data_IF_852359429045
#
_entry.id   IF_852359429045
#
_cell.length_a   1.000
_cell.length_b   1.000
_cell.length_c   1.000
_cell.angle_alpha   90.00
_cell.angle_beta   90.00
_cell.angle_gamma   90.00
#
_symmetry.space_group_name_H-M   'P 1'
#
loop_
_entity.id
_entity.type
_entity.pdbx_description
1 polymer ?
#
# COMPACT_ATOMS: atom_id res chain seq x y z
N UNK A 1 -10.95 16.61 0.91
CA UNK A 1 -9.99 16.54 -0.90
C UNK A 1 -10.92 16.03 -1.87
N UNK A 2 -10.80 14.61 -1.59
CA UNK A 2 -11.01 14.01 -2.39
C UNK A 2 -12.81 13.94 -2.69
N UNK A 3 -13.73 14.43 -1.57
CA UNK A 3 -15.12 14.53 -1.89
C UNK A 3 -15.23 16.11 -2.75
N UNK A 4 -14.26 16.53 -2.33
CA UNK A 4 -14.65 18.10 -3.62
C UNK A 4 -14.08 17.61 -4.99
N UNK A 5 -13.00 16.72 -5.37
CA UNK A 5 -12.83 16.32 -6.91
C UNK A 5 -14.18 15.32 -7.62
N UNK A 6 -14.75 14.69 -6.77
CA UNK A 6 -16.09 14.04 -6.65
C UNK A 6 -16.79 15.04 -7.17
N UNK A 7 -17.38 16.40 -6.88
CA UNK A 7 -17.88 17.51 -7.32
C UNK A 7 -17.61 17.95 -8.43
N UNK A 8 -16.31 18.26 -8.60
CA UNK A 8 -15.62 18.27 -9.69
C UNK A 8 -15.23 17.99 -11.15
N UNK A 9 -16.04 16.91 -11.36
CA UNK A 9 -16.15 16.28 -12.71
C UNK A 9 -14.25 15.83 -12.99
N UNK A 10 -13.84 15.86 -12.24
CA UNK A 10 -12.73 15.37 -12.85
C UNK A 10 -12.54 13.75 -12.07
N UNK A 11 -12.05 13.17 -13.14
CA UNK A 11 -12.20 11.55 -13.21
C UNK A 11 -10.63 11.23 -11.83
N UNK A 12 -11.05 10.52 -11.10
CA UNK A 12 -10.01 10.11 -10.25
C UNK A 12 -9.34 8.89 -11.12
N UNK A 13 -8.17 9.76 -11.28
CA UNK A 13 -7.26 8.74 -11.76
C UNK A 13 -5.99 8.25 -10.81
N UNK A 14 -5.35 6.90 -11.07
CA UNK A 14 -4.34 6.08 -10.29
C UNK A 14 -3.27 7.24 -9.50
N UNK A 15 -3.09 8.27 -10.20
CA UNK A 15 -1.63 9.33 -9.84
C UNK A 15 -2.55 10.20 -8.39
N UNK A 16 -3.35 10.45 -9.11
CA UNK A 16 -4.34 11.30 -7.34
C UNK A 16 -4.19 10.64 -6.22
N UNK A 17 -4.84 9.12 -6.42
CA UNK A 17 -5.15 8.06 -5.53
C UNK A 17 -3.44 8.13 -4.74
N UNK A 18 -2.34 8.16 -5.75
CA UNK A 18 -0.96 7.59 -5.51
C UNK A 18 -0.79 8.89 -4.79
N UNK A 19 -0.59 10.13 -5.21
CA UNK A 19 -0.34 11.44 -3.93
C UNK A 19 -1.19 11.09 -2.70
N UNK A 20 -2.21 11.32 -2.64
CA UNK A 20 -2.51 10.87 -1.00
C UNK A 20 -2.21 10.07 -0.39
N UNK A 21 -1.86 8.55 -0.88
CA UNK A 21 -1.19 7.36 -0.41
C UNK A 21 -0.46 8.37 0.16
N UNK A 22 0.76 8.57 -0.60
CA UNK A 22 2.37 9.26 -0.28
C UNK A 22 1.90 10.27 1.19
N UNK A 23 0.67 10.89 0.70
CA UNK A 23 0.18 12.03 1.83
C UNK A 23 -0.01 11.85 3.36
N UNK A 24 -0.34 10.48 3.21
CA UNK A 24 -1.05 9.65 4.11
C UNK A 24 -0.04 8.90 5.02
N UNK A 25 0.64 8.60 3.76
CA UNK A 25 2.32 7.72 4.45
C UNK A 25 3.26 8.67 5.44
N UNK A 26 3.40 9.87 4.64
CA UNK A 26 4.24 10.77 5.19
C UNK A 26 3.83 11.10 6.64
N UNK A 27 2.21 11.50 6.97
CA UNK A 27 1.90 12.39 7.90
C UNK A 27 1.25 10.81 8.80
N UNK A 28 2.02 9.06 8.58
CA UNK A 28 1.55 8.06 9.73
C UNK A 28 0.45 7.66 9.97
N UNK A 29 -0.57 8.66 9.05
CA UNK A 29 -1.96 7.96 8.90
C UNK A 29 -2.42 6.51 8.29
N UNK A 30 -1.48 5.45 8.90
CA UNK A 30 -1.80 3.94 8.24
C UNK A 30 -3.11 3.63 7.75
N UNK A 31 -4.00 3.95 8.82
CA UNK A 31 -5.18 3.44 8.66
C UNK A 31 -5.98 4.21 7.44
N UNK A 32 -5.91 5.20 7.52
CA UNK A 32 -6.24 6.32 6.08
C UNK A 32 -5.76 5.52 4.68
N UNK A 33 -4.60 5.47 4.92
CA UNK A 33 -3.63 5.05 3.73
C UNK A 33 -4.62 3.20 3.48
N UNK A 34 -4.18 2.28 3.95
CA UNK A 34 -5.05 1.32 4.17
C UNK A 34 -6.35 1.27 3.60
N UNK A 35 -7.14 2.06 4.42
CA UNK A 35 -8.46 2.30 3.59
C UNK A 35 -8.62 2.61 2.48
N UNK A 36 -8.06 3.77 1.77
CA UNK A 36 -7.94 4.15 0.29
C UNK A 36 -7.86 3.13 -0.23
N UNK A 37 -6.50 2.16 -0.30
CA UNK A 37 -6.22 1.23 -0.62
C UNK A 37 -7.10 0.01 -1.31
N UNK A 38 -7.53 -0.10 -0.13
CA UNK A 38 -8.84 -1.30 0.19
C UNK A 38 -10.76 -0.63 -0.71
N UNK A 39 -10.48 0.72 -0.90
CA UNK A 39 -10.84 1.13 -1.96
C UNK A 39 -11.32 0.87 -3.11
N UNK A 40 -9.85 1.25 -3.51
CA UNK A 40 -9.20 1.40 -5.45
C UNK A 40 -9.49 -0.13 -5.20
N UNK A 41 -8.89 -1.37 -4.33
CA UNK A 41 -8.86 -2.52 -5.09
C UNK A 41 -10.36 -3.25 -5.15
N UNK A 42 -11.72 -2.31 -4.75
CA UNK A 42 -12.93 -3.16 -4.81
C UNK A 42 -13.51 -1.63 -5.51
N UNK A 43 -12.74 -1.31 -6.32
CA UNK A 43 -13.31 -0.21 -7.29
C UNK A 43 -14.74 0.51 -6.96
N UNK A 44 -14.34 0.74 -5.83
CA UNK A 44 -15.07 1.45 -4.73
C UNK A 44 -15.63 2.83 -5.09
N UNK A 45 -16.58 3.63 -5.53
CA UNK A 45 -16.85 4.78 -5.65
C UNK A 45 -15.99 5.41 -7.04
N UNK A 46 -15.94 4.43 -7.92
CA UNK A 46 -15.28 4.78 -9.45
C UNK A 46 -14.04 5.01 -9.12
N UNK A 47 -13.36 4.73 -8.24
CA UNK A 47 -11.92 4.41 -7.94
C UNK A 47 -10.99 3.93 -8.99
N UNK A 48 -10.05 3.71 -9.73
CA UNK A 48 -9.25 2.75 -10.42
C UNK A 48 -8.68 1.51 -9.63
N UNK A 49 -8.19 0.53 -10.45
CA UNK A 49 -7.72 -0.33 -9.75
C UNK A 49 -6.32 0.33 -8.82
N UNK A 50 -5.63 -0.51 -8.36
CA UNK A 50 -4.14 -0.06 -7.64
C UNK A 50 -3.09 -0.77 -7.92
N UNK A 51 -2.19 0.14 -8.76
CA UNK A 51 -1.05 -0.27 -9.29
C UNK A 51 0.18 -0.10 -8.24
N UNK A 52 1.07 -1.32 -8.87
CA UNK A 52 2.58 -1.46 -8.01
C UNK A 52 3.21 -0.15 -7.22
N UNK A 53 2.34 1.34 -7.80
CA UNK A 53 3.07 2.83 -6.78
C UNK A 53 2.25 2.16 -5.48
N UNK A 54 0.50 2.13 -5.83
CA UNK A 54 -0.26 2.18 -4.35
C UNK A 54 0.04 0.99 -3.48
N UNK A 55 0.38 0.15 -4.06
CA UNK A 55 0.84 -1.05 -3.19
C UNK A 55 2.51 -0.99 -2.00
N UNK A 56 3.02 -0.32 -3.34
CA UNK A 56 4.50 0.15 -2.62
C UNK A 56 4.73 1.01 -1.09
N UNK A 57 3.51 1.93 -1.68
CA UNK A 57 3.56 3.20 -0.67
C UNK A 57 2.47 2.54 0.55
N UNK A 58 1.74 2.27 0.35
CA UNK A 58 0.92 1.37 1.92
C UNK A 58 1.62 0.23 2.41
N UNK A 59 2.53 -0.64 1.67
CA UNK A 59 3.42 -1.39 2.18
C UNK A 59 4.52 -0.94 2.77
N UNK A 60 5.17 0.22 2.81
CA UNK A 60 6.17 1.17 3.56
C UNK A 60 5.75 1.54 4.36
N UNK A 61 4.78 2.31 4.73
CA UNK A 61 3.98 2.96 5.58
C UNK A 61 3.71 1.48 6.25
N UNK A 62 3.13 0.94 6.28
CA UNK A 62 2.99 -0.44 7.31
C UNK A 62 3.91 -1.15 8.28
N UNK A 63 5.24 -0.98 7.06
CA UNK A 63 6.25 -1.97 7.24
C UNK A 63 6.72 -1.35 8.99
N UNK A 64 6.51 0.22 8.94
CA UNK A 64 7.44 0.45 10.48
C UNK A 64 6.23 -0.49 11.92
N UNK A 65 5.02 -0.29 11.75
CA UNK A 65 4.10 -0.62 12.93
C UNK A 65 3.27 -2.28 12.80
N UNK A 66 3.07 -2.73 11.43
CA UNK A 66 1.91 -3.70 11.24
C UNK A 66 2.77 -4.70 10.23
N UNK A 67 3.77 -5.18 10.73
CA UNK A 67 4.95 -6.24 9.45
C UNK A 67 4.22 -7.47 9.06
N UNK A 68 2.89 -7.63 9.92
CA UNK A 68 2.19 -8.97 9.11
C UNK A 68 0.92 -8.45 7.95
N UNK A 69 -0.08 -7.01 8.07
CA UNK A 69 -0.40 -6.28 7.30
C UNK A 69 0.55 -5.97 6.10
N UNK A 70 1.64 -5.56 6.19
CA UNK A 70 2.67 -4.99 5.06
C UNK A 70 3.05 -6.55 4.21
N UNK A 71 2.76 -7.69 4.65
CA UNK A 71 3.44 -9.28 4.10
C UNK A 71 1.79 -9.61 3.51
N UNK A 72 0.73 -9.19 3.91
CA UNK A 72 -0.45 -9.79 3.47
C UNK A 72 -0.61 -8.74 2.26
N UNK A 73 -0.57 -7.71 1.87
CA UNK A 73 -0.26 -6.76 1.06
C UNK A 73 0.64 -7.36 -0.22
N UNK A 74 1.90 -7.31 0.38
CA UNK A 74 2.86 -7.88 -0.52
C UNK A 74 2.53 -8.85 -1.15
N UNK A 75 1.36 -10.35 -0.89
CA UNK A 75 1.03 -11.32 -1.12
C UNK A 75 0.48 -11.17 -2.20
N UNK A 76 -0.80 -10.25 -1.66
CA UNK A 76 -2.19 -9.29 -2.56
C UNK A 76 -1.36 -9.20 -3.79
N UNK A 77 -0.15 -8.15 -3.86
CA UNK A 77 -0.04 -7.83 -5.31
C UNK A 77 0.71 -9.13 -5.49
N UNK A 78 1.07 -9.76 -5.55
CA UNK A 78 1.80 -11.10 -5.82
C UNK A 78 0.58 -11.81 -6.97
N UNK A 79 -0.39 -11.98 -6.02
CA UNK A 79 -1.56 -13.08 -6.56
C UNK A 79 -2.49 -11.65 -7.79
N UNK A 80 -2.27 -10.59 -7.70
CA UNK A 80 -3.12 -9.49 -8.96
C UNK A 80 -2.24 -9.47 -10.24
N UNK A 81 -1.14 -10.59 -9.83
CA UNK A 81 -0.52 -10.09 -11.10
C UNK A 81 0.90 -8.94 -11.32
N UNK A 82 0.56 -8.55 -10.17
CA UNK A 82 2.00 -7.02 -10.21
C UNK A 82 3.11 -7.05 -9.98
N UNK A 83 4.08 -6.89 -10.62
CA UNK A 83 5.35 -7.28 -10.28
C UNK A 83 5.37 -5.98 -9.12
N UNK A 84 6.16 -7.06 -7.83
CA UNK A 84 6.71 -6.69 -6.80
C UNK A 84 8.02 -5.83 -7.34
N UNK A 85 8.21 -4.92 -6.61
CA UNK A 85 9.57 -4.37 -6.56
C UNK A 85 10.29 -4.91 -5.27
N UNK A 86 11.97 -4.85 -5.53
CA UNK A 86 12.82 -4.44 -4.28
C UNK A 86 12.36 -3.82 -3.24
N UNK A 87 11.53 -3.17 -3.76
CA UNK A 87 11.33 -1.80 -2.30
C UNK A 87 10.34 -2.80 -1.24
N UNK A 88 9.30 -3.52 -2.36
CA UNK A 88 8.27 -4.17 -1.78
C UNK A 88 8.65 -5.22 -0.57
N UNK A 89 9.40 -6.07 -1.47
CA UNK A 89 10.76 -7.54 -0.61
C UNK A 89 11.11 -6.72 0.45
N UNK A 90 11.92 -5.49 0.10
CA UNK A 90 12.84 -5.42 1.55
C UNK A 90 11.79 -4.64 2.86
N UNK A 91 11.12 -3.77 2.33
CA UNK A 91 9.89 -3.06 3.16
C UNK A 91 9.71 -4.34 4.02
N UNK A 92 8.91 -5.62 3.89
CA UNK A 92 8.74 -6.87 4.41
C UNK A 92 9.67 -7.16 5.35
N UNK A 93 10.86 -7.32 4.89
CA UNK A 93 11.95 -7.85 5.77
C UNK A 93 12.35 -6.85 6.79
N UNK A 94 12.56 -5.40 6.70
CA UNK A 94 12.86 -4.87 7.60
C UNK A 94 11.57 -4.47 8.67
N UNK A 95 10.57 -4.55 8.12
CA UNK A 95 9.57 -4.52 8.77
C UNK A 95 9.37 -5.95 9.72
N UNK A 96 9.58 -6.72 9.75
CA UNK A 96 9.50 -7.94 10.66
C UNK A 96 10.78 -8.20 11.35
N UNK A 97 11.94 -8.23 10.77
CA UNK A 97 13.23 -7.82 11.42
C UNK A 97 13.14 -6.50 12.68
N UNK A 98 13.18 -5.03 12.38
CA UNK A 98 12.33 -4.69 12.99
C UNK A 98 11.62 -4.81 14.36
N UNK A 99 10.78 -5.62 14.26
CA UNK A 99 9.58 -5.93 14.78
C UNK A 99 10.43 -7.29 15.43
N UNK A 100 11.67 -7.57 15.90
CA UNK A 100 11.91 -9.07 16.56
C UNK A 100 11.76 -10.03 15.59
N UNK A 101 11.06 -10.25 14.83
CA UNK A 101 10.46 -11.65 14.03
C UNK A 101 11.51 -11.97 12.86
N UNK A 102 12.88 -12.47 13.05
CA UNK A 102 13.40 -12.33 11.79
C UNK A 102 13.43 -13.67 11.38
N UNK A 103 12.59 -14.89 11.83
CA UNK A 103 12.40 -16.15 10.99
C UNK A 103 11.26 -15.58 9.67
N UNK A 104 10.35 -14.64 9.88
CA UNK A 104 9.28 -14.64 9.28
C UNK A 104 10.13 -13.32 8.13
N UNK A 105 11.09 -12.31 8.30
CA UNK A 105 12.14 -11.89 7.41
C UNK A 105 12.76 -12.95 6.55
N UNK A 106 13.55 -13.94 7.16
CA UNK A 106 13.73 -14.84 6.40
C UNK A 106 13.00 -15.17 5.34
N UNK A 107 12.01 -15.84 5.71
CA UNK A 107 11.03 -15.87 4.20
C UNK A 107 10.92 -15.35 2.48
N UNK A 108 11.32 -14.34 2.99
CA UNK A 108 11.44 -13.16 2.06
C UNK A 108 12.86 -12.73 1.41
N UNK A 109 13.48 -13.94 1.81
CA UNK A 109 14.96 -13.32 1.77
C UNK A 109 15.93 -14.43 0.67
N UNK A 110 14.57 -15.73 -0.22
CA UNK A 110 14.68 -16.59 -1.13
C UNK A 110 14.94 -16.33 -2.72
#
# INVERSE_FOLDING_TARGET
WLARMRGSRIPLDVVACNIQLKAHERMGELVAAGSLLTQMMREADGLPPPDACSYNTVIAAMAHTQPTKAEALLTTMLDTGLAATEISFTSVIVAYAKAGRPKEAGKWLQ
#
